data_IF_130057932460
#
_entry.id   IF_130057932460
#
_cell.length_a   1.000
_cell.length_b   1.000
_cell.length_c   1.000
_cell.angle_alpha   90.00
_cell.angle_beta   90.00
_cell.angle_gamma   90.00
#
_symmetry.space_group_name_H-M   'P 1'
#
loop_
_entity.id
_entity.type
_entity.pdbx_description
1 polymer ?
#
# COMPACT_ATOMS: atom_id res chain seq x y z
N UNK A 1 4.38 -11.49 -23.94
CA UNK A 1 3.58 -10.61 -23.20
C UNK A 1 4.31 -10.39 -21.78
N UNK A 2 4.35 -9.71 -20.98
CA UNK A 2 4.92 -9.50 -19.49
C UNK A 2 3.59 -9.05 -19.30
N UNK A 3 3.46 -10.29 -18.39
CA UNK A 3 2.58 -10.27 -17.07
C UNK A 3 2.82 -9.09 -16.29
N UNK A 4 1.79 -8.47 -15.89
CA UNK A 4 1.74 -7.38 -14.65
C UNK A 4 1.03 -7.82 -13.74
N UNK A 5 1.02 -8.38 -12.51
CA UNK A 5 0.31 -8.80 -11.51
C UNK A 5 -0.20 -7.49 -10.81
N UNK A 6 -0.84 -7.23 -9.54
CA UNK A 6 -0.88 -6.47 -8.56
C UNK A 6 -1.90 -6.89 -7.88
N UNK A 7 -1.59 -7.08 -6.41
CA UNK A 7 -2.41 -7.31 -5.28
C UNK A 7 -2.95 -6.24 -4.45
N UNK A 8 -4.63 -6.12 -4.72
CA UNK A 8 -5.64 -5.20 -4.58
C UNK A 8 -6.12 -5.96 -3.03
N UNK A 9 -6.07 -5.11 -2.03
CA UNK A 9 -6.66 -5.26 -0.53
C UNK A 9 -8.48 -4.49 -0.28
N UNK A 10 -8.97 -5.08 -0.26
CA UNK A 10 -10.44 -5.01 -0.05
C UNK A 10 -11.02 -4.86 2.17
N UNK A 11 -11.22 -3.91 2.58
CA UNK A 11 -11.38 -3.62 3.41
C UNK A 11 -13.02 -3.24 3.76
N UNK A 12 -13.72 -4.47 4.42
CA UNK A 12 -15.19 -4.10 4.65
C UNK A 12 -15.54 -3.73 5.80
N UNK A 13 -16.58 -2.68 5.99
CA UNK A 13 -17.03 -2.69 7.76
C UNK A 13 -18.45 -3.22 7.44
N UNK A 14 -18.78 -2.52 8.70
CA UNK A 14 -20.38 -3.72 9.51
C UNK A 14 -21.44 -2.70 8.99
N UNK A 15 -21.36 -1.17 8.43
CA UNK A 15 -22.11 -0.21 7.80
C UNK A 15 -22.30 -0.04 6.20
N UNK A 16 -21.36 -0.91 6.05
CA UNK A 16 -21.45 -1.25 4.45
C UNK A 16 -20.17 -0.35 3.29
N UNK A 17 -19.24 0.31 4.13
CA UNK A 17 -18.52 0.92 3.60
C UNK A 17 -17.29 0.37 2.56
N UNK A 18 -16.83 0.36 1.99
CA UNK A 18 -15.96 -0.65 1.62
C UNK A 18 -14.50 0.51 1.17
N UNK A 19 -13.35 -0.06 1.64
CA UNK A 19 -12.26 0.71 0.94
C UNK A 19 -10.99 0.05 0.33
N UNK A 20 -10.19 0.46 -0.16
CA UNK A 20 -9.35 -0.14 -1.34
C UNK A 20 -7.89 0.39 -0.80
N UNK A 21 -7.05 -1.10 -0.64
CA UNK A 21 -5.37 -0.44 -0.73
C UNK A 21 -4.58 -1.75 -2.03
N UNK A 22 -3.62 -0.61 -2.56
CA UNK A 22 -2.93 -1.57 -3.89
C UNK A 22 -1.30 -1.96 -2.84
N UNK A 23 -1.01 -2.96 -3.28
CA UNK A 23 0.47 -3.38 -3.14
C UNK A 23 1.04 -3.95 -4.10
N UNK A 24 2.05 -3.19 -4.19
CA UNK A 24 3.36 -3.89 -5.36
C UNK A 24 4.40 -4.41 -4.08
N UNK A 25 4.77 -5.55 -4.61
CA UNK A 25 5.93 -6.25 -3.84
C UNK A 25 6.01 -7.87 -4.47
N UNK A 26 7.12 -8.04 -3.63
CA UNK A 26 7.56 -9.74 -4.18
C UNK A 26 7.87 -10.36 -2.81
N UNK A 27 7.89 -11.92 -2.92
CA UNK A 27 6.75 -12.48 -3.67
C UNK A 27 5.41 -12.59 -3.11
N UNK A 28 4.18 -11.92 -4.50
CA UNK A 28 2.91 -11.77 -4.00
C UNK A 28 2.09 -12.47 -3.40
N UNK A 29 2.21 -13.91 -3.60
CA UNK A 29 1.89 -14.61 -2.87
C UNK A 29 1.76 -15.08 -1.26
N UNK A 30 3.25 -14.71 -0.21
CA UNK A 30 3.57 -14.51 0.83
C UNK A 30 3.24 -12.89 1.13
N UNK A 31 3.06 -11.91 0.91
CA UNK A 31 2.19 -10.89 0.72
C UNK A 31 0.79 -11.26 1.21
N UNK A 32 -0.14 -11.68 0.51
CA UNK A 32 -1.27 -11.85 0.23
C UNK A 32 -1.95 -12.96 1.61
N UNK A 33 -0.60 -13.64 1.75
CA UNK A 33 -0.83 -15.12 2.85
C UNK A 33 -0.60 -13.83 4.16
N UNK A 34 0.09 -12.80 4.57
CA UNK A 34 0.59 -12.24 5.27
C UNK A 34 -0.95 -10.90 5.46
N UNK A 35 -1.42 -10.34 4.16
CA UNK A 35 -2.30 -9.91 4.19
C UNK A 35 -3.75 -10.48 4.94
N UNK A 36 -4.34 -11.81 4.99
CA UNK A 36 -4.98 -12.60 5.53
C UNK A 36 -4.83 -12.46 7.44
N UNK A 37 -3.53 -13.09 7.44
CA UNK A 37 -3.30 -13.40 8.83
C UNK A 37 -3.22 -11.57 9.58
N UNK A 38 -2.88 -10.59 9.27
CA UNK A 38 -3.02 -9.63 9.48
C UNK A 38 -4.47 -9.28 9.55
N UNK A 39 -5.30 -9.36 8.76
CA UNK A 39 -7.00 -8.78 8.73
C UNK A 39 -7.85 -9.89 10.03
N UNK A 40 -6.97 -10.74 10.29
CA UNK A 40 -7.40 -11.99 11.62
C UNK A 40 -6.89 -11.01 12.62
N UNK A 41 -6.13 -10.11 12.85
CA UNK A 41 -5.72 -9.66 13.73
C UNK A 41 -6.83 -8.45 14.28
N UNK A 42 -6.65 -7.73 13.10
CA UNK A 42 -7.64 -6.50 13.12
C UNK A 42 -9.20 -6.65 13.06
N UNK A 43 -9.75 -7.73 12.91
CA UNK A 43 -11.09 -7.85 12.34
C UNK A 43 -11.58 -7.18 13.83
N UNK A 44 -12.97 -6.47 13.51
CA UNK A 44 -13.53 -5.95 14.88
C UNK A 44 -12.88 -4.68 15.18
N UNK A 45 -11.84 -3.94 14.71
CA UNK A 45 -11.15 -3.18 15.33
C UNK A 45 -12.44 -2.00 14.49
N UNK A 46 -12.38 -0.57 15.23
CA UNK A 46 -12.71 0.28 14.22
C UNK A 46 -11.90 0.91 13.20
N UNK A 47 -12.79 1.02 12.36
CA UNK A 47 -11.62 1.56 10.87
C UNK A 47 -11.59 2.78 10.61
N UNK A 48 -12.03 3.68 11.58
CA UNK A 48 -11.74 5.27 11.63
C UNK A 48 -10.56 5.40 12.65
N UNK A 49 -9.94 4.27 13.39
CA UNK A 49 -8.98 4.13 14.26
C UNK A 49 -7.87 4.01 13.51
N UNK A 50 -7.19 3.81 12.62
CA UNK A 50 -6.47 3.34 11.66
C UNK A 50 -5.17 3.67 12.46
N UNK A 51 -4.81 4.82 13.43
CA UNK A 51 -3.91 5.02 13.63
C UNK A 51 -3.39 3.48 14.91
N UNK A 52 -4.86 3.33 15.46
CA UNK A 52 -4.21 2.25 16.53
C UNK A 52 -4.24 1.09 16.18
N UNK A 53 -5.07 0.59 14.33
CA UNK A 53 -4.67 -0.28 13.87
C UNK A 53 -3.40 -0.79 13.44
N UNK A 54 -2.42 0.77 12.90
CA UNK A 54 -1.55 0.45 12.84
C UNK A 54 -0.16 -0.24 13.67
N UNK A 55 -0.64 0.71 14.88
CA UNK A 55 0.18 0.22 15.88
C UNK A 55 0.23 -1.20 16.64
N UNK A 56 -0.92 -1.37 16.46
CA UNK A 56 -1.37 -3.17 16.76
C UNK A 56 -0.23 -3.93 15.77
N UNK A 57 -0.47 -3.76 14.55
CA UNK A 57 -0.24 -4.39 13.32
C UNK A 57 2.19 -4.10 13.58
N UNK A 58 2.33 -3.05 13.41
CA UNK A 58 3.81 -2.77 13.88
C UNK A 58 4.48 -3.16 15.10
N UNK A 59 3.46 -3.21 15.91
CA UNK A 59 3.89 -3.81 17.40
C UNK A 59 4.41 -5.18 17.18
N UNK A 60 3.77 -6.30 16.19
CA UNK A 60 3.75 -7.23 16.03
C UNK A 60 4.90 -7.45 14.98
N UNK A 61 5.68 -6.36 14.49
CA UNK A 61 7.47 -6.67 13.80
C UNK A 61 8.33 -5.96 14.60
N UNK A 62 8.44 -6.51 15.62
CA UNK A 62 9.32 -5.69 16.93
C UNK A 62 9.20 -6.84 18.22
N UNK A 63 10.81 -6.68 18.63
CA UNK A 63 10.54 -7.39 19.66
C UNK A 63 9.84 -6.45 20.97
N UNK A 64 8.69 -7.11 21.82
CA UNK A 64 8.21 -6.42 22.71
C UNK A 64 8.15 -7.20 24.20
N UNK A 65 8.52 -6.54 25.59
CA UNK A 65 8.59 -7.18 26.49
C UNK A 65 6.54 -7.85 26.82
N UNK A 66 7.09 -8.77 27.29
CA UNK A 66 6.07 -10.20 27.34
C UNK A 66 5.50 -10.56 25.79
N UNK A 67 5.89 -10.26 24.77
CA UNK A 67 5.77 -10.87 23.74
C UNK A 67 5.65 -11.81 23.11
N UNK A 68 7.02 -12.55 23.22
CA UNK A 68 7.30 -13.75 23.02
C UNK A 68 6.35 -15.04 23.65
N UNK A 69 5.89 -14.36 24.84
CA UNK A 69 4.75 -15.43 25.24
C UNK A 69 3.68 -15.37 25.27
N UNK A 70 3.01 -14.28 24.48
CA UNK A 70 1.59 -13.28 24.04
C UNK A 70 1.08 -12.71 25.71
N UNK A 71 1.89 -12.54 26.61
CA UNK A 71 1.61 -12.02 27.73
C UNK A 71 0.99 -10.58 27.79
N UNK A 72 1.38 -9.86 26.70
CA UNK A 72 0.51 -8.54 26.17
C UNK A 72 -0.62 -8.77 25.52
N UNK A 73 -1.39 -9.59 25.47
CA UNK A 73 -2.68 -10.08 24.69
C UNK A 73 -2.90 -9.63 23.26
N UNK A 74 -0.69 -10.01 22.28
CA UNK A 74 -1.04 -10.17 20.96
C UNK A 74 0.31 -11.05 20.79
N UNK A 75 -0.15 -11.59 19.77
CA UNK A 75 0.78 -13.09 18.93
C UNK A 75 2.12 -12.68 19.18
N UNK A 76 2.66 -13.76 19.37
CA UNK A 76 4.11 -13.34 19.11
C UNK A 76 4.52 -12.82 17.98
N UNK A 77 6.06 -11.95 18.29
CA UNK A 77 7.05 -11.16 16.88
C UNK A 77 6.77 -12.13 15.83
N UNK A 78 6.70 -11.63 14.93
CA UNK A 78 6.65 -12.31 13.21
C UNK A 78 8.31 -12.31 12.62
N UNK A 79 8.44 -13.03 11.89
CA UNK A 79 9.51 -13.95 11.30
C UNK A 79 10.41 -12.33 10.69
N UNK A 80 11.50 -12.15 10.87
CA UNK A 80 12.36 -10.66 10.30
C UNK A 80 12.52 -11.26 9.22
N UNK A 81 12.47 -12.09 8.63
CA UNK A 81 13.05 -12.46 7.00
C UNK A 81 11.85 -12.27 5.92
N UNK A 82 10.78 -12.29 6.53
CA UNK A 82 9.26 -11.40 5.87
C UNK A 82 9.14 -10.38 5.80
N UNK A 83 9.91 -9.11 6.82
CA UNK A 83 9.69 -7.92 7.02
C UNK A 83 9.38 -6.94 5.99
N UNK A 84 9.58 -7.35 4.81
CA UNK A 84 9.69 -6.51 3.63
C UNK A 84 7.63 -7.13 3.27
N UNK A 85 7.61 -8.56 3.15
CA UNK A 85 6.17 -8.39 2.75
C UNK A 85 5.19 -8.58 3.79
N UNK A 86 5.70 -8.34 5.46
CA UNK A 86 4.79 -7.59 6.28
C UNK A 86 4.42 -6.38 6.01
N UNK A 87 5.54 -5.88 6.18
CA UNK A 87 5.26 -4.18 5.83
C UNK A 87 4.33 -3.58 4.44
N UNK A 88 4.68 -4.60 3.47
CA UNK A 88 3.52 -3.92 2.60
C UNK A 88 2.25 -4.89 2.55
N UNK A 89 2.26 -5.64 3.92
CA UNK A 89 0.53 -6.07 3.80
C UNK A 89 -0.12 -4.94 4.86
N UNK A 90 0.80 -4.37 5.47
CA UNK A 90 0.67 -3.31 6.65
C UNK A 90 -0.20 -2.40 6.01
N UNK A 91 0.88 -1.74 4.78
CA UNK A 91 0.22 -0.55 3.81
C UNK A 91 -0.41 -0.60 3.43
N UNK A 92 -1.02 -2.06 2.33
CA UNK A 92 -2.64 -2.35 2.00
C UNK A 92 -3.52 -1.80 2.39
N UNK A 93 -3.37 -2.84 4.19
CA UNK A 93 -4.55 -2.56 4.85
C UNK A 93 -4.31 -1.13 5.12
N UNK A 94 -4.04 -0.35 5.67
CA UNK A 94 -3.51 1.05 5.65
C UNK A 94 -4.50 2.36 4.71
N UNK A 95 -3.57 1.87 3.64
CA UNK A 95 -4.31 2.69 2.37
C UNK A 95 -6.10 2.77 2.40
N UNK A 96 -6.18 1.68 2.85
CA UNK A 96 -7.93 0.68 2.41
C UNK A 96 -8.22 1.70 3.80
N UNK A 97 -7.91 1.73 4.55
CA UNK A 97 -8.75 2.21 5.87
C UNK A 97 -8.65 3.54 5.82
N UNK A 98 -7.61 4.11 5.37
CA UNK A 98 -7.11 5.47 4.48
C UNK A 98 -9.08 6.02 3.71
N UNK A 99 -9.10 4.76 2.44
CA UNK A 99 -10.24 5.18 2.09
C UNK A 99 -11.78 4.97 2.52
N UNK A 100 -11.77 4.00 3.31
CA UNK A 100 -13.30 4.19 4.42
C UNK A 100 -12.75 6.12 5.06
N UNK A 101 -11.77 6.21 5.59
CA UNK A 101 -11.85 7.51 6.18
C UNK A 101 -12.16 8.12 5.32
N UNK A 102 -11.73 8.89 4.01
CA UNK A 102 -12.04 9.22 3.38
C UNK A 102 -13.70 9.57 2.77
N UNK A 103 -14.49 8.44 2.39
CA UNK A 103 -15.46 7.93 2.28
C UNK A 103 -16.56 7.91 3.59
N UNK A 104 -16.32 7.72 4.63
CA UNK A 104 -17.38 7.89 5.45
C UNK A 104 -17.14 9.62 5.87
N UNK A 105 -16.13 10.14 5.76
CA UNK A 105 -16.27 12.04 6.28
C UNK A 105 -16.65 12.49 5.17
N UNK A 106 -16.76 11.80 3.96
CA UNK A 106 -17.59 12.25 2.63
C UNK A 106 -16.46 13.32 2.04
N UNK A 107 -15.13 13.19 2.40
CA UNK A 107 -14.27 13.89 1.70
C UNK A 107 -13.31 13.19 1.05
N UNK A 108 -12.21 13.93 0.16
CA UNK A 108 -10.95 12.75 -0.28
C UNK A 108 -10.54 12.92 0.63
N UNK A 109 -9.41 11.92 0.67
CA UNK A 109 -8.06 11.56 1.30
C UNK A 109 -7.59 12.50 2.21
N UNK A 110 -6.87 13.26 0.59
CA UNK A 110 -5.90 14.51 1.28
C UNK A 110 -6.53 15.65 2.18
N UNK A 111 -8.35 16.11 1.74
CA UNK A 111 -8.48 16.52 2.86
C UNK A 111 -8.73 16.44 3.90
N UNK A 112 -9.09 14.98 4.70
CA UNK A 112 -9.09 14.31 5.73
C UNK A 112 -7.54 14.87 6.24
N UNK A 113 -6.42 14.66 5.54
CA UNK A 113 -4.96 14.59 5.75
C UNK A 113 -4.72 16.23 5.95
N UNK A 114 -5.67 17.00 5.92
CA UNK A 114 -5.66 18.29 6.11
C UNK A 114 -4.65 19.54 4.74
N UNK A 115 -4.80 18.74 3.83
CA UNK A 115 -4.04 19.71 2.27
C UNK A 115 -5.20 20.18 1.84
N UNK A 116 -4.77 20.78 0.66
CA UNK A 116 -5.77 21.68 -0.13
C UNK A 116 -5.28 20.67 -1.75
N UNK A 117 -6.42 21.22 -2.28
CA UNK A 117 -6.45 20.54 -3.72
C UNK A 117 -5.49 21.76 -4.74
N UNK A 118 -4.26 21.18 -5.11
CA UNK A 118 -3.27 21.83 -6.02
C UNK A 118 -2.58 20.82 -6.89
N UNK A 119 -2.23 21.56 -7.93
CA UNK A 119 -1.80 21.05 -8.93
C UNK A 119 -0.24 20.05 -8.24
N UNK A 120 0.18 19.28 -8.21
CA UNK A 120 1.48 18.70 -8.19
C UNK A 120 2.24 18.43 -9.13
N UNK A 121 3.75 18.89 -8.98
CA UNK A 121 4.81 18.34 -10.10
C UNK A 121 4.67 16.93 -10.40
N UNK A 122 4.43 16.20 -11.59
CA UNK A 122 4.49 15.29 -12.30
C UNK A 122 5.56 14.75 -13.28
N UNK A 123 6.56 13.96 -13.43
CA UNK A 123 7.54 13.14 -14.21
C UNK A 123 6.61 12.23 -14.84
N UNK A 124 7.58 11.95 -15.77
CA UNK A 124 7.36 10.84 -16.67
C UNK A 124 8.04 9.55 -16.22
N UNK A 125 7.90 8.34 -16.34
CA UNK A 125 8.78 7.46 -16.16
C UNK A 125 8.63 6.34 -17.24
N UNK A 126 9.58 6.44 -18.31
CA UNK A 126 9.74 5.43 -19.04
C UNK A 126 10.82 4.80 -19.93
N UNK A 127 10.82 5.29 -21.35
CA UNK A 127 12.36 4.18 -22.06
C UNK A 127 12.65 3.36 -21.48
N UNK A 128 12.39 2.32 -20.82
CA UNK A 128 12.84 0.65 -20.42
C UNK A 128 12.94 0.29 -21.49
N UNK A 129 14.62 -0.58 -21.06
CA UNK A 129 15.54 -1.34 -21.76
C UNK A 129 14.21 -2.58 -22.11
N UNK A 130 14.24 -2.86 -23.66
CA UNK A 130 13.65 -3.53 -24.39
C UNK A 130 14.79 -4.62 -25.29
N UNK A 131 14.19 -6.19 -24.93
CA UNK A 131 15.01 -7.13 -25.91
C UNK A 131 15.11 -6.56 -27.30
N UNK A 132 16.09 -6.23 -28.41
CA UNK A 132 16.04 -5.79 -29.73
C UNK A 132 15.44 -4.76 -30.24
N UNK A 133 15.26 -3.90 -28.99
CA UNK A 133 14.96 -2.49 -29.58
C UNK A 133 16.34 -1.37 -29.04
N UNK A 134 16.28 -0.18 -30.45
CA UNK A 134 17.60 0.77 -30.64
C UNK A 134 17.30 1.78 -29.36
N UNK A 135 18.38 2.31 -29.30
CA UNK A 135 18.02 3.59 -28.57
C UNK A 135 16.80 4.52 -29.09
N UNK A 136 17.14 5.01 -30.31
CA UNK A 136 15.94 5.92 -31.36
C UNK A 136 14.73 5.79 -30.69
N UNK A 137 14.31 4.06 -30.31
CA UNK A 137 13.28 3.79 -29.63
C UNK A 137 12.37 4.42 -28.12
N UNK A 138 13.62 4.35 -27.42
CA UNK A 138 13.30 4.81 -25.93
C UNK A 138 13.54 6.53 -26.58
N UNK A 139 14.05 6.77 -27.13
CA UNK A 139 14.53 8.76 -27.21
C UNK A 139 12.87 8.83 -27.94
N UNK A 140 12.23 8.40 -28.65
CA UNK A 140 10.79 8.65 -29.64
C UNK A 140 9.90 8.58 -28.49
N UNK A 141 9.36 7.14 -27.24
CA UNK A 141 8.69 7.36 -26.18
C UNK A 141 9.19 8.66 -25.25
N UNK A 142 10.01 9.04 -25.18
CA UNK A 142 10.33 10.00 -24.07
C UNK A 142 10.13 10.73 -25.10
N UNK A 143 10.23 11.86 -26.26
CA UNK A 143 10.00 12.83 -26.79
C UNK A 143 8.34 12.99 -26.81
N UNK A 144 7.57 11.60 -27.18
CA UNK A 144 5.90 11.86 -26.87
C UNK A 144 5.63 12.33 -25.06
N UNK A 145 6.23 11.59 -24.36
CA UNK A 145 6.08 12.39 -23.02
C UNK A 145 5.66 13.87 -23.03
N UNK A 146 7.18 14.42 -23.34
CA UNK A 146 7.18 15.91 -23.66
C UNK A 146 6.53 16.67 -24.49
N UNK A 147 6.07 16.01 -25.69
CA UNK A 147 4.98 16.63 -26.39
C UNK A 147 3.76 16.23 -25.13
N UNK A 148 3.21 15.40 -24.28
CA UNK A 148 2.47 15.66 -23.72
C UNK A 148 2.22 16.56 -22.99
N UNK A 149 3.54 17.22 -22.75
CA UNK A 149 3.50 18.08 -21.73
C UNK A 149 4.48 18.09 -20.37
N UNK A 150 4.91 17.09 -20.11
CA UNK A 150 5.62 16.48 -18.96
C UNK A 150 7.19 17.57 -19.49
N UNK A 151 7.33 18.07 -18.22
CA UNK A 151 8.41 18.88 -17.94
C UNK A 151 9.85 18.26 -17.34
N UNK A 152 9.59 17.09 -17.16
CA UNK A 152 10.38 16.29 -16.46
C UNK A 152 10.28 14.34 -17.07
N UNK A 153 11.40 13.72 -17.50
CA UNK A 153 11.37 12.46 -17.85
C UNK A 153 12.36 11.39 -18.08
N UNK A 154 12.49 10.43 -17.02
CA UNK A 154 13.46 9.64 -16.25
C UNK A 154 12.77 7.99 -17.09
#
# INVERSE_FOLDING_TARGET
MASSSVILVEVRTDDGVVGYGQIHGAPMKVICDWVVRLGEVVRGMDALAHVAVWEKLFALTSPRPGGVRARDGLPPPLPRGERPQIMAAIAGIDIALWDIKGKSAGMPVYRVLGGEAKPVFSYATGGYYREGADASDSAKELAEFVAAGYRAVV
#
